data_IF_796868948256
#
_entry.id   IF_796868948256
#
_cell.length_a   1.000
_cell.length_b   1.000
_cell.length_c   1.000
_cell.angle_alpha   90.00
_cell.angle_beta   90.00
_cell.angle_gamma   90.00
#
_symmetry.space_group_name_H-M   'P 1'
#
loop_
_entity.id
_entity.type
_entity.pdbx_description
1 polymer ?
#
# COMPACT_ATOMS: atom_id res chain seq x y z
N UNK A 1 -9.12 12.85 17.52
CA UNK A 1 -8.02 11.82 18.01
C UNK A 1 -6.88 12.71 17.66
N UNK A 2 -6.19 12.42 18.74
CA UNK A 2 -4.12 12.58 18.96
C UNK A 2 -4.01 11.63 18.14
N UNK A 3 -3.04 11.96 16.27
CA UNK A 3 -2.96 11.92 15.69
C UNK A 3 -1.39 11.43 16.22
N UNK A 4 -0.89 10.35 16.97
CA UNK A 4 0.53 9.49 16.96
C UNK A 4 0.97 9.30 16.29
N UNK A 5 2.32 10.78 16.11
CA UNK A 5 2.92 10.90 15.23
C UNK A 5 3.64 9.51 14.74
N UNK A 6 3.23 8.83 13.71
CA UNK A 6 3.89 7.64 13.00
C UNK A 6 5.09 7.78 13.05
N UNK A 7 6.33 6.74 13.06
CA UNK A 7 7.69 7.07 12.53
C UNK A 7 8.08 5.75 11.68
N UNK A 8 8.45 5.95 10.68
CA UNK A 8 8.56 4.74 9.90
C UNK A 8 9.41 3.65 10.48
N UNK A 9 10.50 4.33 11.20
CA UNK A 9 11.60 3.64 11.90
C UNK A 9 10.79 2.61 13.14
N UNK A 10 9.82 2.78 13.09
CA UNK A 10 9.68 2.13 14.74
C UNK A 10 8.33 1.48 14.74
N UNK A 11 7.52 2.03 14.02
CA UNK A 11 6.09 1.84 13.92
C UNK A 11 5.96 0.85 12.53
N UNK A 12 4.88 0.04 13.29
CA UNK A 12 4.35 -0.95 12.01
C UNK A 12 3.41 -0.53 10.97
N UNK A 13 3.27 -0.59 9.85
CA UNK A 13 2.34 -0.76 8.90
C UNK A 13 0.99 -1.48 8.94
N UNK A 14 0.56 -1.51 8.93
CA UNK A 14 -1.19 -2.87 8.98
C UNK A 14 -1.78 -2.95 7.56
N UNK A 15 -2.33 -4.05 7.37
CA UNK A 15 -2.78 -4.38 6.22
C UNK A 15 -4.02 -5.52 6.15
N UNK A 16 -5.29 -5.35 5.81
CA UNK A 16 -6.29 -6.34 6.09
C UNK A 16 -6.02 -7.15 5.06
N UNK A 17 -5.63 -8.67 4.89
CA UNK A 17 -5.93 -9.66 3.60
C UNK A 17 -6.50 -11.03 4.40
N UNK A 18 -6.45 -12.15 3.29
CA UNK A 18 -7.16 -13.16 3.58
C UNK A 18 -6.33 -14.03 4.80
N UNK A 19 -7.12 -14.60 5.62
CA UNK A 19 -6.86 -15.56 6.88
C UNK A 19 -5.52 -16.39 6.33
N UNK A 20 -5.11 -17.21 5.07
CA UNK A 20 -4.66 -17.60 4.51
C UNK A 20 -3.22 -17.22 4.11
N UNK A 21 -3.07 -15.49 4.07
CA UNK A 21 -1.83 -15.05 4.19
C UNK A 21 -2.26 -13.58 3.14
N UNK A 22 -1.13 -12.53 2.57
CA UNK A 22 -0.88 -11.82 2.64
C UNK A 22 -1.22 -11.70 0.59
N UNK A 23 -2.28 -11.07 -0.15
CA UNK A 23 -1.82 -11.26 -1.26
C UNK A 23 -0.45 -11.00 -2.08
N UNK A 24 -0.05 -11.90 -3.40
CA UNK A 24 1.07 -11.38 -3.51
C UNK A 24 1.36 -10.37 -4.59
N UNK A 25 2.15 -9.14 -4.79
CA UNK A 25 2.07 -8.30 -5.85
C UNK A 25 2.78 -9.25 -7.26
N UNK A 26 2.44 -8.25 -8.23
CA UNK A 26 3.23 -9.04 -9.60
C UNK A 26 4.34 -7.57 -9.78
N UNK A 27 5.53 -8.27 -9.68
CA UNK A 27 6.57 -6.89 -10.03
C UNK A 27 6.07 -6.06 -11.12
N UNK A 28 6.14 -6.73 -12.26
CA UNK A 28 5.87 -6.28 -13.45
C UNK A 28 4.57 -6.17 -13.96
N UNK A 29 3.70 -5.84 -13.25
CA UNK A 29 1.90 -5.56 -13.59
C UNK A 29 1.97 -3.85 -13.71
N UNK A 30 1.29 -3.46 -14.50
CA UNK A 30 0.67 -1.94 -14.11
C UNK A 30 0.73 -1.16 -12.75
N UNK A 31 1.84 -0.18 -12.82
CA UNK A 31 2.34 0.74 -12.37
C UNK A 31 1.56 1.89 -12.01
N UNK A 32 0.85 2.07 -12.57
CA UNK A 32 -0.25 3.31 -12.08
C UNK A 32 -0.82 2.85 -10.85
N UNK A 33 -0.20 4.03 -9.87
CA UNK A 33 -0.53 4.15 -8.46
C UNK A 33 -2.42 5.16 -8.16
N UNK A 34 -2.38 5.31 -9.34
CA UNK A 34 -3.84 6.34 -9.40
C UNK A 34 -4.94 5.08 -9.55
N UNK A 35 -4.78 3.95 -10.44
CA UNK A 35 -5.28 2.86 -10.95
C UNK A 35 -5.86 1.91 -9.65
N UNK A 36 -4.69 1.89 -9.13
CA UNK A 36 -3.90 0.91 -7.73
C UNK A 36 -5.05 1.84 -6.46
N UNK A 37 -5.15 2.91 -6.44
CA UNK A 37 -5.94 3.82 -5.11
C UNK A 37 -7.49 3.79 -5.35
N UNK A 38 -8.02 3.48 -6.74
CA UNK A 38 -9.14 3.68 -6.86
C UNK A 38 -9.78 2.34 -7.28
N UNK A 39 -8.59 1.60 -6.82
CA UNK A 39 -9.12 -0.10 -6.89
C UNK A 39 -10.16 -0.29 -8.26
N UNK A 40 -9.68 0.38 -9.31
CA UNK A 40 -9.89 0.26 -10.72
C UNK A 40 -10.25 -1.57 -10.96
N UNK A 41 -10.45 -2.13 -11.47
CA UNK A 41 -10.91 -3.63 -11.82
C UNK A 41 -11.14 -4.41 -10.68
N UNK A 42 -11.09 -3.95 -9.74
CA UNK A 42 -11.69 -4.66 -8.30
C UNK A 42 -10.77 -5.66 -7.77
N UNK A 43 -11.40 -6.18 -7.05
CA UNK A 43 -10.06 -7.59 -6.49
C UNK A 43 -9.64 -8.30 -6.82
N UNK A 44 -8.48 -8.59 -7.04
CA UNK A 44 -7.11 -9.57 -7.09
C UNK A 44 -6.79 -8.89 -8.33
N UNK A 45 -7.11 -7.95 -9.04
CA UNK A 45 -5.87 -6.94 -9.71
C UNK A 45 -4.57 -7.21 -9.34
N UNK A 46 -4.08 -7.36 -10.64
CA UNK A 46 -2.44 -7.58 -10.79
C UNK A 46 -2.04 -6.08 -10.42
N UNK A 47 -0.86 -5.74 -9.63
CA UNK A 47 -0.35 -5.02 -9.29
C UNK A 47 0.94 -5.16 -8.13
N UNK A 48 1.99 -4.18 -8.74
CA UNK A 48 3.39 -4.50 -7.79
C UNK A 48 3.62 -3.78 -6.32
N UNK A 49 2.12 -3.14 -5.85
CA UNK A 49 1.95 -2.48 -4.84
C UNK A 49 0.96 -2.84 -3.74
N UNK A 50 1.20 -3.36 -2.58
CA UNK A 50 0.72 -3.70 -1.75
C UNK A 50 -0.09 -2.41 -0.88
N UNK A 51 -1.79 -2.02 -0.61
CA UNK A 51 -1.58 -1.44 0.24
C UNK A 51 -1.29 -1.53 1.60
N UNK A 52 -1.28 -0.57 2.55
CA UNK A 52 -1.15 -0.86 4.13
C UNK A 52 -1.38 0.57 4.70
N UNK A 53 -1.48 0.53 6.11
CA UNK A 53 -2.64 1.76 6.73
C UNK A 53 -1.18 1.61 8.01
N UNK A 54 -0.95 2.91 8.61
CA UNK A 54 -0.92 3.33 10.16
C UNK A 54 -2.16 3.14 11.38
N UNK A 55 -3.31 2.63 10.93
CA UNK A 55 -4.52 2.61 11.78
C UNK A 55 -4.73 0.47 11.56
N UNK A 56 -4.48 0.71 12.51
CA UNK A 56 -4.82 -1.32 12.71
C UNK A 56 -6.66 -1.49 12.57
N UNK A 57 -7.63 -0.51 12.68
CA UNK A 57 -8.72 -0.57 12.77
C UNK A 57 -9.30 -0.27 11.03
N UNK A 58 -8.53 0.58 10.44
CA UNK A 58 -8.51 0.44 9.28
C UNK A 58 -8.22 -0.59 8.52
N UNK A 59 -7.32 -1.22 8.62
CA UNK A 59 -6.13 -2.49 8.13
C UNK A 59 -7.83 -3.82 8.41
N UNK A 60 -8.40 -3.92 9.96
CA UNK A 60 -9.81 -4.71 10.38
C UNK A 60 -10.55 -4.79 8.86
N UNK A 61 -11.47 -2.99 9.13
CA UNK A 61 -11.93 -3.17 8.02
C UNK A 61 -11.67 -3.54 6.50
N UNK A 62 -10.83 -3.57 6.06
CA UNK A 62 -10.47 -4.02 4.31
C UNK A 62 -10.21 -5.71 4.84
N UNK A 63 -9.89 -6.09 5.90
CA UNK A 63 -9.94 -7.60 6.08
C UNK A 63 -11.18 -8.07 5.83
N UNK A 64 -11.67 -7.66 6.13
CA UNK A 64 -13.61 -8.25 6.16
C UNK A 64 -13.53 -9.40 7.37
N UNK A 65 -14.01 -10.50 6.64
CA UNK A 65 -13.63 -12.32 7.24
C UNK A 65 -12.11 -12.08 7.49
N UNK A 66 -11.21 -11.86 7.09
CA UNK A 66 -9.63 -12.11 7.00
C UNK A 66 -9.19 -11.75 8.36
N UNK A 67 -7.53 -11.46 8.03
CA UNK A 67 -6.76 -11.54 9.09
C UNK A 67 -5.89 -10.04 8.88
N UNK A 68 -5.76 -9.42 9.64
CA UNK A 68 -5.00 -8.10 9.73
C UNK A 68 -3.23 -8.53 9.70
N UNK A 69 -2.31 -8.22 8.84
CA UNK A 69 -0.81 -8.91 9.03
C UNK A 69 -0.39 -7.01 8.83
N UNK A 70 0.97 -7.28 9.95
CA UNK A 70 1.35 -5.85 10.00
C UNK A 70 3.23 -6.17 9.34
N UNK A 71 3.70 -4.96 9.25
CA UNK A 71 5.27 -4.78 8.22
C UNK A 71 5.59 -3.84 8.62
N UNK A 72 6.81 -3.91 8.95
CA UNK A 72 8.09 -2.84 9.55
C UNK A 72 8.80 -2.23 8.36
N UNK A 73 8.28 -0.59 7.75
CA UNK A 73 9.38 -0.73 6.83
C UNK A 73 10.73 -0.85 6.26
N UNK A 74 11.20 -0.75 7.71
CA UNK A 74 12.74 -1.23 8.21
C UNK A 74 12.65 -2.72 7.21
N UNK A 75 12.03 -3.61 7.77
CA UNK A 75 12.34 -4.94 7.25
C UNK A 75 11.92 -5.60 5.91
N UNK A 76 11.22 -4.37 5.55
CA UNK A 76 10.59 -4.46 3.92
C UNK A 76 12.17 -4.13 3.10
N UNK A 77 12.26 -3.20 3.74
CA UNK A 77 13.82 -2.09 2.89
C UNK A 77 14.89 -3.11 2.77
N UNK A 78 15.05 -4.17 3.73
CA UNK A 78 16.15 -5.27 3.89
C UNK A 78 15.93 -6.25 2.93
N UNK A 79 14.89 -6.49 2.39
CA UNK A 79 14.51 -7.69 1.69
C UNK A 79 14.26 -6.54 0.19
N UNK A 80 14.48 -5.71 -0.19
CA UNK A 80 14.47 -4.98 -1.78
C UNK A 80 12.67 -4.66 -1.96
N UNK A 81 11.78 -4.36 -0.62
CA UNK A 81 11.23 -3.45 -1.01
C UNK A 81 10.76 -1.95 -0.92
N UNK A 82 10.74 -1.29 -1.54
CA UNK A 82 10.52 0.05 -1.89
C UNK A 82 9.11 0.70 -0.83
N UNK A 83 9.49 1.81 0.15
CA UNK A 83 8.26 2.51 0.59
C UNK A 83 8.17 3.99 0.05
N UNK A 84 6.82 4.01 -0.77
CA UNK A 84 6.22 4.76 -1.18
C UNK A 84 4.86 5.51 0.22
N UNK A 85 5.77 6.25 0.97
CA UNK A 85 4.84 7.15 2.14
C UNK A 85 3.52 7.86 1.86
N UNK A 86 2.35 7.59 2.83
CA UNK A 86 1.58 8.37 2.63
C UNK A 86 2.14 10.12 2.06
N UNK A 87 3.08 10.44 2.45
CA UNK A 87 3.14 11.94 1.94
C UNK A 87 3.74 12.10 1.02
N UNK A 88 4.66 11.10 0.18
CA UNK A 88 5.13 11.32 -0.93
C UNK A 88 3.75 10.67 -1.83
N UNK A 89 2.71 9.63 -1.41
CA UNK A 89 1.60 9.27 -2.40
C UNK A 89 0.72 10.91 -2.71
N UNK A 90 0.52 11.58 -1.26
CA UNK A 90 0.15 13.03 -1.17
C UNK A 90 1.15 13.69 -2.50
N UNK A 91 2.25 13.83 -2.42
CA UNK A 91 3.15 14.71 -3.12
C UNK A 91 2.84 14.50 -4.90
N UNK A 92 2.78 13.16 -5.17
CA UNK A 92 2.39 12.65 -6.49
C UNK A 92 0.90 13.10 -7.32
N UNK A 93 0.44 12.99 -6.25
CA UNK A 93 -1.08 13.60 -6.77
C UNK A 93 -1.75 14.94 -6.51
N UNK A 94 -1.23 15.58 -7.23
CA UNK A 94 -1.39 17.09 -7.73
C UNK A 94 -1.94 17.67 -9.14
N UNK A 95 -2.80 18.19 -9.25
CA UNK A 95 -3.47 18.30 -10.94
C UNK A 95 -3.74 17.03 -11.05
N UNK A 96 -3.21 16.54 -13.00
CA UNK A 96 -3.12 15.37 -13.21
C UNK A 96 -1.99 14.04 -12.85
N UNK A 97 -1.52 14.18 -11.52
CA UNK A 97 -0.38 13.63 -11.00
C UNK A 97 0.89 13.50 -11.51
N UNK A 98 1.57 13.26 -10.80
CA UNK A 98 3.54 13.14 -11.49
C UNK A 98 3.75 11.84 -10.93
N UNK A 99 4.59 11.81 -12.31
CA UNK A 99 5.63 9.94 -12.23
C UNK A 99 4.76 8.88 -12.20
N UNK A 100 4.86 7.79 -11.63
CA UNK A 100 3.87 6.56 -11.36
C UNK A 100 2.13 7.23 -10.80
N UNK A 101 1.83 8.29 -10.46
CA UNK A 101 0.63 8.50 -10.19
C UNK A 101 0.02 9.35 -11.58
N UNK A 102 0.66 9.95 -12.70
CA UNK A 102 -0.05 10.68 -13.88
C UNK A 102 -1.19 9.85 -14.23
N UNK A 103 -2.23 10.78 -14.90
CA UNK A 103 -3.19 10.05 -14.93
C UNK A 103 -4.22 10.80 -15.68
N UNK A 104 -5.09 10.84 -16.63
CA UNK A 104 -5.85 11.51 -17.85
C UNK A 104 -7.05 12.67 -16.90
N UNK A 105 -7.66 12.30 -15.92
CA UNK A 105 -8.47 13.05 -15.53
C UNK A 105 -8.20 13.10 -14.16
N UNK A 106 -7.77 14.36 -13.90
CA UNK A 106 -7.55 15.49 -12.41
C UNK A 106 -8.55 14.90 -11.44
N UNK A 107 -9.76 14.55 -11.91
CA UNK A 107 -10.59 14.52 -10.78
C UNK A 107 -10.56 13.41 -9.79
N UNK A 108 -10.23 12.28 -10.70
CA UNK A 108 -9.71 11.00 -10.43
C UNK A 108 -8.51 11.08 -9.09
N UNK A 109 -7.53 11.79 -9.82
CA UNK A 109 -6.87 11.78 -9.10
C UNK A 109 -6.73 12.25 -7.70
N UNK A 110 -7.51 13.45 -7.64
CA UNK A 110 -8.17 14.05 -6.41
C UNK A 110 -9.20 13.18 -5.58
N UNK A 111 -9.82 12.26 -6.18
CA UNK A 111 -10.33 10.95 -5.47
C UNK A 111 -9.35 10.17 -4.92
N UNK A 112 -8.74 9.69 -5.47
CA UNK A 112 -7.14 8.81 -4.96
C UNK A 112 -6.35 9.38 -3.86
N UNK A 113 -6.07 10.57 -4.48
CA UNK A 113 -5.62 11.33 -3.11
C UNK A 113 -6.36 11.54 -2.18
N UNK A 114 -7.78 11.27 -1.84
CA UNK A 114 -8.97 11.84 -0.74
C UNK A 114 -8.48 10.23 0.14
N UNK A 115 -8.87 9.11 -1.02
CA UNK A 115 -8.36 7.66 -0.30
C UNK A 115 -7.34 7.78 0.96
N UNK A 116 -5.88 8.27 -0.12
CA UNK A 116 -5.19 8.11 0.70
C UNK A 116 -5.33 9.09 2.59
N UNK A 117 -5.61 10.17 1.50
CA UNK A 117 -5.96 10.38 3.14
C UNK A 117 -6.58 10.13 3.92
N UNK A 118 -7.81 9.44 3.91
CA UNK A 118 -9.32 9.03 4.73
C UNK A 118 -8.39 7.66 5.22
N UNK A 119 -7.71 7.21 4.51
CA UNK A 119 -7.02 5.35 5.02
C UNK A 119 -6.08 5.43 5.58
N UNK A 120 -5.33 6.64 5.39
CA UNK A 120 -3.74 6.19 5.70
C UNK A 120 -2.75 6.03 4.95
N UNK A 121 -2.70 6.01 3.86
CA UNK A 121 -2.43 4.75 2.74
C UNK A 121 -0.44 4.69 2.76
N UNK A 122 0.04 3.74 2.74
CA UNK A 122 1.28 3.82 2.21
C UNK A 122 1.44 2.44 1.13
N UNK A 123 2.49 2.56 0.24
CA UNK A 123 2.69 1.52 -0.49
C UNK A 123 4.06 0.49 -0.35
N UNK A 124 4.36 -0.43 0.02
CA UNK A 124 4.86 -1.43 -0.26
C UNK A 124 5.54 -1.31 -1.74
N UNK A 125 6.56 -0.76 -2.32
CA UNK A 125 6.82 -1.58 -3.98
C UNK A 125 7.14 -2.34 -4.02
N UNK A 126 6.68 -3.34 -5.04
CA UNK A 126 7.71 -4.68 -5.22
C UNK A 126 8.36 -4.77 -6.89
N UNK A 127 8.72 -3.72 -7.26
CA UNK A 127 8.70 -3.32 -8.96
C UNK A 127 10.58 -3.96 -8.81
N UNK A 128 11.28 -3.85 -7.58
CA UNK A 128 12.89 -4.74 -7.65
C UNK A 128 12.70 -5.71 -6.84
N UNK A 129 11.56 -6.52 -6.91
CA UNK A 129 11.86 -7.84 -5.87
C UNK A 129 11.51 -9.10 -7.12
N UNK A 130 12.97 -9.38 -6.97
CA UNK A 130 12.88 -11.07 -7.90
C UNK A 130 11.88 -11.74 -7.59
N UNK A 131 11.57 -11.98 -5.77
CA UNK A 131 10.92 -13.39 -5.53
C UNK A 131 9.59 -12.55 -4.75
N UNK A 132 8.74 -11.78 -4.84
CA UNK A 132 7.48 -11.65 -4.37
C UNK A 132 6.93 -12.62 -2.97
N UNK A 133 6.70 -13.94 -3.55
CA UNK A 133 6.19 -14.97 -2.39
C UNK A 133 6.95 -15.25 -1.88
N UNK A 134 8.33 -15.75 -1.54
CA UNK A 134 9.34 -15.40 -0.43
C UNK A 134 9.01 -14.16 0.42
N UNK A 135 9.41 -12.95 -0.68
CA UNK A 135 9.27 -11.39 0.08
C UNK A 135 8.23 -11.19 1.09
N UNK A 136 6.98 -11.30 0.93
CA UNK A 136 5.65 -11.23 1.41
C UNK A 136 5.56 -12.21 2.64
N UNK A 137 6.22 -13.35 2.40
CA UNK A 137 5.88 -14.31 3.85
C UNK A 137 7.23 -13.89 4.79
N UNK A 138 8.44 -13.64 4.26
CA UNK A 138 9.17 -12.53 5.10
C UNK A 138 8.90 -11.66 5.69
N UNK A 139 8.18 -10.56 5.39
CA UNK A 139 8.23 -9.35 5.63
C UNK A 139 6.35 -9.18 6.39
N UNK A 140 5.74 -9.44 6.28
CA UNK A 140 4.36 -9.51 6.62
C UNK A 140 4.36 -10.99 7.56
N UNK A 141 4.23 -10.56 8.80
CA UNK A 141 3.82 -11.38 10.05
C UNK A 141 1.85 -10.77 10.64
N UNK A 142 1.23 -12.21 10.47
CA UNK A 142 0.24 -11.62 11.45
C UNK A 142 -0.08 -10.92 12.76
N UNK A 143 -0.82 -9.73 12.95
CA UNK A 143 -0.65 -8.80 13.64
C UNK A 143 -1.09 -9.26 15.24
#
# INVERSE_FOLDING_TARGET
>A
MTTKNWKPSKDPLFRGDRKSGVNIPKANADDSIVRHILFLEGPGRETPYLSTTEEYDVAEYFAQSGTVWKTFVNDAKKEGVSHISRAELLSLMKGNGKGNAKWSSAFEVMQARRYVEQWGEHLPDFRQVVNPIETVKKIFKKS
#
